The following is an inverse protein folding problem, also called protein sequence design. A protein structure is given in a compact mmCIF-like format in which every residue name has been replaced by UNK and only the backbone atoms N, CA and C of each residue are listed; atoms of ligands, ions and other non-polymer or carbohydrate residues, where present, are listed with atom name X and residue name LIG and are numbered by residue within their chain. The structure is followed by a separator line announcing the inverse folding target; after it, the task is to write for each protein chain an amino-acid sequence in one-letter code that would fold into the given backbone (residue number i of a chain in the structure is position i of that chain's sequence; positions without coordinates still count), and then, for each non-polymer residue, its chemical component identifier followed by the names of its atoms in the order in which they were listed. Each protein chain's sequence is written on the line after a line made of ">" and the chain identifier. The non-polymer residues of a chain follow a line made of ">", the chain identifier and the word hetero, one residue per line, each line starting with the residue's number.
data_IF_820882764498
#
_entry.id   IF_820882764498
#
_cell.length_a   1.000
_cell.length_b   1.000
_cell.length_c   1.000
_cell.angle_alpha   90.00
_cell.angle_beta   90.00
_cell.angle_gamma   90.00
#
_symmetry.space_group_name_H-M   'P 1'
#
loop_
_entity.id
_entity.type
_entity.pdbx_description
1 polymer ?
#
# COMPACT_ATOMS: atom_id res chain seq x y z
N UNK A 1 12.38 -23.72 -0.63
CA UNK A 1 10.96 -24.07 -0.67
C UNK A 1 10.42 -23.17 -1.30
N UNK A 2 10.23 -22.11 -1.95
CA UNK A 2 9.42 -21.56 -2.69
C UNK A 2 8.06 -21.55 -2.28
N UNK A 3 7.55 -21.24 -1.22
CA UNK A 3 6.71 -20.59 -0.80
C UNK A 3 5.82 -20.42 -2.14
N UNK A 4 4.58 -20.42 -2.74
CA UNK A 4 3.60 -19.83 -3.60
C UNK A 4 3.31 -18.31 -3.50
N UNK A 5 3.74 -17.26 -4.19
CA UNK A 5 3.52 -15.87 -4.19
C UNK A 5 1.40 -15.82 -3.68
N UNK A 6 0.95 -15.90 -2.70
CA UNK A 6 -0.16 -15.77 -2.61
C UNK A 6 -0.75 -14.51 -2.19
N UNK A 7 -1.83 -13.99 -2.83
CA UNK A 7 -2.20 -12.72 -2.87
C UNK A 7 -2.86 -12.51 -1.33
N UNK A 8 -3.34 -13.85 -0.71
CA UNK A 8 -3.48 -13.30 0.94
C UNK A 8 -2.15 -13.36 1.91
N UNK A 9 -0.89 -13.17 1.48
CA UNK A 9 0.53 -13.10 2.02
C UNK A 9 0.53 -11.45 1.98
N UNK A 10 -0.20 -10.62 1.47
CA UNK A 10 0.06 -9.25 0.95
C UNK A 10 0.08 -8.71 2.27
N UNK A 11 -0.76 -8.69 3.72
CA UNK A 11 -0.72 -8.49 4.75
C UNK A 11 0.17 -9.08 5.50
N UNK A 12 0.91 -10.03 5.68
CA UNK A 12 1.40 -10.65 6.37
C UNK A 12 3.03 -9.92 6.34
N UNK A 13 3.61 -9.20 6.86
CA UNK A 13 5.00 -8.96 7.30
C UNK A 13 6.02 -9.63 6.62
N UNK A 14 7.08 -8.82 6.04
CA UNK A 14 8.06 -9.36 5.33
C UNK A 14 7.77 -10.51 4.19
N UNK A 15 6.68 -10.69 3.73
CA UNK A 15 5.96 -11.66 3.08
C UNK A 15 7.02 -11.30 2.03
N UNK A 16 6.93 -12.63 0.67
CA UNK A 16 7.50 -12.11 -0.55
C UNK A 16 6.66 -11.28 -1.46
N UNK A 17 5.32 -11.47 -1.17
CA UNK A 17 3.95 -10.78 -1.69
C UNK A 17 4.25 -9.22 -1.43
N UNK A 18 4.05 -9.11 -0.31
CA UNK A 18 4.40 -7.41 0.28
C UNK A 18 5.64 -6.69 0.25
N UNK A 19 6.94 -7.63 0.33
CA UNK A 19 7.85 -6.64 -0.60
C UNK A 19 8.00 -6.64 -1.94
N UNK A 20 7.13 -7.41 -3.12
CA UNK A 20 7.29 -7.11 -4.13
C UNK A 20 6.15 -5.73 -4.61
N UNK A 21 4.80 -6.26 -3.60
CA UNK A 21 4.08 -4.66 -3.81
C UNK A 21 4.54 -3.29 -3.55
N UNK A 22 5.17 -3.53 -2.21
CA UNK A 22 6.23 -2.29 -2.05
C UNK A 22 7.16 -1.52 -3.03
N UNK A 23 7.98 -2.59 -3.59
CA UNK A 23 8.78 -2.26 -5.00
C UNK A 23 7.73 -1.54 -5.57
N UNK A 24 6.88 -1.79 -6.19
CA UNK A 24 5.71 -1.50 -7.09
C UNK A 24 5.46 -0.57 -7.22
N UNK A 25 5.12 -0.25 -6.21
CA UNK A 25 4.61 1.08 -5.48
C UNK A 25 5.66 2.13 -5.51
N UNK A 26 6.80 1.94 -4.80
CA UNK A 26 8.05 3.04 -4.98
C UNK A 26 8.19 3.04 -6.50
N UNK A 27 8.18 1.86 -7.59
CA UNK A 27 8.52 2.30 -8.56
C UNK A 27 6.97 3.41 -9.67
N UNK A 28 5.82 3.04 -8.81
CA UNK A 28 4.83 4.09 -9.15
C UNK A 28 5.26 5.29 -9.06
N UNK A 29 5.32 5.67 -7.67
CA UNK A 29 5.53 7.10 -7.31
C UNK A 29 6.96 7.45 -7.84
N UNK A 30 7.61 6.68 -7.98
CA UNK A 30 9.29 8.01 -8.60
C UNK A 30 8.79 7.64 -10.16
N UNK A 31 7.97 7.38 -11.12
CA UNK A 31 8.03 7.06 -12.30
C UNK A 31 6.65 9.17 -12.52
N UNK A 32 6.34 9.22 -11.50
CA UNK A 32 5.26 10.79 -11.76
C UNK A 32 5.97 11.68 -10.41
N UNK A 33 7.06 12.04 -10.38
CA UNK A 33 7.69 13.31 -9.50
C UNK A 33 7.00 14.79 -10.01
N UNK A 34 6.94 14.60 -10.75
CA UNK A 34 6.88 15.92 -11.73
C UNK A 34 4.92 16.48 -11.94
N UNK A 35 4.23 15.53 -12.09
CA UNK A 35 3.08 15.60 -12.34
C UNK A 35 2.50 16.55 -11.36
N UNK A 36 2.29 17.81 -11.62
CA UNK A 36 1.43 18.81 -10.98
C UNK A 36 -0.40 18.12 -11.42
N UNK A 37 -0.49 17.66 -12.01
CA UNK A 37 -1.81 17.01 -11.96
C UNK A 37 -2.41 15.71 -11.24
N UNK A 38 -1.04 15.46 -10.25
CA UNK A 38 -1.86 14.17 -9.61
C UNK A 38 -1.51 15.29 -8.02
N UNK A 39 -2.84 15.28 -7.37
CA UNK A 39 -3.17 15.93 -6.28
C UNK A 39 -2.67 14.54 -4.68
N UNK A 40 -2.67 13.62 -4.97
CA UNK A 40 -3.03 12.84 -4.05
C UNK A 40 -2.64 11.13 -4.40
N UNK A 41 -1.62 10.51 -3.28
CA UNK A 41 -1.58 9.23 -3.83
C UNK A 41 -2.67 8.54 -2.56
N UNK A 42 -3.66 7.15 -3.03
CA UNK A 42 -4.61 6.46 -2.22
C UNK A 42 -3.84 5.07 -2.20
N UNK A 43 -3.21 4.85 -1.00
CA UNK A 43 -2.05 3.50 -0.99
C UNK A 43 -2.65 2.64 -1.41
N UNK A 44 -3.74 2.29 -0.73
CA UNK A 44 -4.49 1.11 -0.81
C UNK A 44 -6.11 1.01 -0.77
N UNK A 45 -7.02 1.12 -1.59
CA UNK A 45 -9.00 0.95 -1.59
C UNK A 45 -9.17 0.15 -0.47
N UNK A 46 -9.68 0.08 0.53
CA UNK A 46 -10.38 -0.96 1.23
C UNK A 46 -9.96 -1.98 1.97
N UNK A 47 -8.33 -1.73 2.55
CA UNK A 47 -7.43 -2.79 3.07
C UNK A 47 -8.15 -3.42 3.55
N UNK A 48 -9.51 -3.62 4.48
CA UNK A 48 -10.06 -4.22 5.60
C UNK A 48 -11.21 -5.55 4.66
N UNK A 49 -10.90 -5.50 2.82
CA UNK A 49 -11.30 -6.45 2.22
C UNK A 49 -10.49 -7.59 1.76
N UNK A 50 -9.31 -7.15 2.29
CA UNK A 50 -8.20 -8.10 1.94
C UNK A 50 -8.11 -9.49 2.45
N UNK A 51 -8.03 -10.65 1.42
CA UNK A 51 -8.44 -12.36 2.59
C UNK A 51 -7.17 -12.40 3.89
N UNK A 52 -7.68 -12.72 4.84
CA UNK A 52 -7.04 -12.42 6.43
C UNK A 52 -6.84 -10.82 6.83
N UNK A 53 -7.51 -10.42 6.68
CA UNK A 53 -7.47 -8.42 7.29
C UNK A 53 -7.76 -8.52 8.23
N UNK A 54 -6.98 -8.41 9.24
CA UNK A 54 -7.43 -7.62 10.52
C UNK A 54 -6.61 -6.11 10.65
N UNK A 55 -7.84 -5.82 11.27
CA UNK A 55 -7.46 -4.27 11.75
C UNK A 55 -5.63 -3.84 12.32
N UNK A 56 -4.75 -4.76 12.92
CA UNK A 56 -3.88 -4.31 13.09
C UNK A 56 -3.06 -4.99 11.61
N UNK A 57 -3.09 -5.90 11.11
CA UNK A 57 -2.58 -6.09 9.79
C UNK A 57 -2.73 -5.51 8.82
N UNK A 58 -3.79 -4.84 8.73
CA UNK A 58 -4.56 -3.57 7.64
C UNK A 58 -3.83 -2.49 7.61
N UNK A 59 -3.51 -1.92 9.66
CA UNK A 59 -2.84 -0.58 9.54
C UNK A 59 -1.42 -0.64 9.70
N UNK A 60 -0.66 -1.37 9.60
CA UNK A 60 0.63 -1.99 9.83
C UNK A 60 1.02 -1.55 8.57
N UNK A 61 0.45 -2.30 7.36
CA UNK A 61 0.81 -2.74 6.22
C UNK A 61 0.19 -1.03 5.71
N UNK A 62 -0.90 -0.08 5.48
CA UNK A 62 -0.93 0.82 5.29
C UNK A 62 0.28 1.61 5.69
N UNK A 63 0.58 1.98 6.86
CA UNK A 63 1.75 2.44 7.21
C UNK A 63 3.29 2.41 6.78
N UNK A 64 3.39 1.19 6.34
CA UNK A 64 4.71 0.70 5.69
C UNK A 64 4.42 1.19 4.18
N UNK A 65 3.39 0.95 3.69
CA UNK A 65 3.50 1.74 2.68
C UNK A 65 2.90 2.86 2.61
N UNK A 66 2.87 4.16 3.22
CA UNK A 66 2.95 5.12 3.31
C UNK A 66 4.22 5.60 3.46
N UNK A 67 4.84 4.47 4.00
CA UNK A 67 6.35 5.07 4.60
C UNK A 67 7.01 4.73 3.13
N UNK A 68 7.05 4.29 2.76
CA UNK A 68 7.81 3.57 1.36
C UNK A 68 7.61 5.31 0.09
N UNK A 69 6.14 5.02 -0.01
CA UNK A 69 5.53 6.27 -0.70
C UNK A 69 6.23 7.88 -0.37
N UNK A 70 6.15 7.94 0.65
CA UNK A 70 6.55 9.18 1.01
C UNK A 70 7.91 9.38 1.38
N UNK A 71 9.00 8.36 1.09
CA UNK A 71 10.35 8.51 0.34
C UNK A 71 10.52 8.98 -1.05
N UNK A 72 9.59 7.93 -1.31
CA UNK A 72 9.89 8.25 -2.88
C UNK A 72 9.42 9.76 -3.59
N UNK A 73 8.32 10.23 -2.52
CA UNK A 73 7.30 11.24 -3.49
C UNK A 73 8.47 12.89 -3.22
N UNK A 74 8.89 13.05 -3.95
CA UNK A 74 9.76 14.22 -3.49
C UNK A 74 8.71 15.69 -3.90
N UNK A 75 7.56 15.30 -4.12
CA UNK A 75 6.36 16.39 -4.56
C UNK A 75 5.74 16.13 -2.79
N UNK A 76 6.12 15.30 -2.04
CA UNK A 76 5.54 15.12 -0.59
C UNK A 76 3.90 15.12 -0.38
N UNK A 77 3.07 14.46 -1.55
CA UNK A 77 1.95 15.13 -2.17
C UNK A 77 0.68 13.87 -0.59
N UNK A 78 -0.71 14.60 -0.58
CA UNK A 78 -1.29 13.61 0.84
C UNK A 78 -1.27 12.14 0.23
N UNK A 79 -0.96 11.40 1.40
CA UNK A 79 -1.16 10.06 1.54
C UNK A 79 -2.41 9.57 1.67
N UNK A 80 -3.09 9.04 1.70
CA UNK A 80 -4.54 8.32 1.84
C UNK A 80 -4.56 6.78 2.10
N UNK A 81 -5.61 6.26 2.77
CA UNK A 81 -6.14 4.97 2.46
C UNK A 81 -7.46 4.50 2.66
N UNK A 82 -8.21 4.04 2.20
CA UNK A 82 -9.88 3.38 2.82
C UNK A 82 -10.08 2.19 3.45
N UNK A 83 -11.22 2.32 4.03
CA UNK A 83 -11.73 0.88 4.67
C UNK A 83 -13.11 1.34 3.93
N UNK A 84 -13.73 0.06 3.49
CA UNK A 84 -14.64 -0.59 3.45
C UNK A 84 -15.54 -0.09 4.61
N UNK A 85 -16.75 0.08 4.20
CA UNK A 85 -17.77 0.82 5.39
C UNK A 85 -19.30 -0.15 4.80
N UNK A 86 -19.90 -0.56 5.53
CA UNK A 86 -21.54 -0.45 5.46
C UNK A 86 -22.20 0.73 6.23
N UNK A 87 -22.80 1.52 5.52
CA UNK A 87 -23.31 2.53 6.51
C UNK A 87 -24.56 1.61 7.16
N UNK A 88 -25.00 2.14 8.33
CA UNK A 88 -26.00 1.70 8.78
C UNK A 88 -26.50 2.89 9.66
#
# INVERSE_FOLDING_TARGET
>A
MIRSRCAADLLIDGSPTQAAWLRWLESVVTRWPDRVNIFAWEIYSEVNLTENATEENGINFVERSAAVARAADSSYRPLTASLAGVGY
#
